data_IF_137035336893
#
_entry.id   IF_137035336893
#
_cell.length_a   1.000
_cell.length_b   1.000
_cell.length_c   1.000
_cell.angle_alpha   90.00
_cell.angle_beta   90.00
_cell.angle_gamma   90.00
#
_symmetry.space_group_name_H-M   'P 1'
#
loop_
_entity.id
_entity.type
_entity.pdbx_description
1 polymer ?
#
# COMPACT_ATOMS: atom_id res chain seq x y z
N UNK A 1 14.89 -18.21 -8.89
CA UNK A 1 14.25 -17.00 -8.52
C UNK A 1 14.50 -17.41 -6.81
N UNK A 2 15.91 -16.66 -6.47
CA UNK A 2 15.94 -16.20 -4.95
C UNK A 2 14.55 -15.94 -4.37
N UNK A 3 15.02 -16.21 -2.81
CA UNK A 3 13.64 -16.20 -2.04
C UNK A 3 14.05 -14.40 -1.78
N UNK A 4 13.02 -13.85 -1.51
CA UNK A 4 12.99 -12.44 -0.96
C UNK A 4 13.83 -12.31 0.60
N UNK A 5 14.58 -10.78 0.48
CA UNK A 5 15.20 -11.55 1.87
C UNK A 5 14.27 -10.50 2.81
N UNK A 6 14.60 -11.79 3.88
CA UNK A 6 14.03 -11.06 5.30
C UNK A 6 14.33 -10.02 5.89
N UNK A 7 13.44 -8.78 6.23
CA UNK A 7 13.33 -8.01 6.89
C UNK A 7 14.16 -8.14 8.52
N UNK A 8 15.23 -7.96 8.84
CA UNK A 8 15.71 -7.67 9.90
C UNK A 8 15.27 -7.45 11.15
N UNK A 9 15.59 -7.30 12.56
CA UNK A 9 15.09 -7.04 13.92
C UNK A 9 15.88 -5.73 13.72
N UNK A 10 14.89 -4.88 14.64
CA UNK A 10 14.93 -3.74 15.06
C UNK A 10 16.35 -3.37 15.45
N UNK A 11 17.01 -4.39 16.81
CA UNK A 11 18.04 -3.81 17.52
C UNK A 11 19.39 -4.26 15.89
N UNK A 12 18.86 -5.26 14.76
CA UNK A 12 20.16 -5.25 13.77
C UNK A 12 20.39 -4.06 12.78
N UNK A 13 18.67 -3.19 12.76
CA UNK A 13 18.80 -1.73 12.20
C UNK A 13 19.39 -0.41 12.55
N UNK A 14 19.57 -0.96 14.18
CA UNK A 14 20.45 0.17 14.77
C UNK A 14 21.61 0.10 14.95
N UNK A 15 22.24 -1.08 15.14
CA UNK A 15 23.13 -1.50 14.64
C UNK A 15 23.99 -1.15 13.06
N UNK A 16 23.55 -1.07 12.53
CA UNK A 16 23.42 -1.06 11.09
C UNK A 16 23.57 0.84 11.04
N UNK A 17 23.46 1.43 11.79
CA UNK A 17 23.24 2.99 11.66
C UNK A 17 21.73 3.47 11.23
N UNK A 18 20.53 3.04 11.03
CA UNK A 18 19.35 2.94 10.68
C UNK A 18 18.88 4.08 11.99
N UNK A 19 17.70 4.78 11.15
CA UNK A 19 17.41 5.92 12.10
C UNK A 19 15.88 5.25 12.23
N UNK A 20 15.32 5.62 13.36
CA UNK A 20 14.07 5.66 14.23
C UNK A 20 13.27 6.60 13.43
N UNK A 21 12.40 6.78 12.86
CA UNK A 21 11.69 8.05 12.55
C UNK A 21 10.18 7.54 13.34
N UNK A 22 10.31 8.45 14.66
CA UNK A 22 8.73 8.69 15.02
C UNK A 22 7.97 8.99 14.68
N UNK A 23 6.20 8.57 15.23
CA UNK A 23 5.23 8.96 14.44
C UNK A 23 4.31 10.00 15.83
N UNK A 24 4.40 11.42 15.70
CA UNK A 24 3.98 11.64 16.74
C UNK A 24 2.67 12.55 16.52
N UNK A 25 2.32 12.41 15.57
CA UNK A 25 0.48 12.53 15.03
C UNK A 25 0.37 13.48 13.93
N UNK A 26 1.62 14.17 13.52
CA UNK A 26 1.90 15.27 12.19
C UNK A 26 2.37 14.26 11.26
N UNK A 27 2.22 15.21 10.06
CA UNK A 27 2.92 14.72 8.90
C UNK A 27 4.84 15.26 8.91
N UNK A 28 5.40 14.05 8.20
CA UNK A 28 6.75 13.89 8.27
C UNK A 28 6.96 13.79 6.76
N UNK A 29 8.20 14.56 6.56
CA UNK A 29 8.40 14.36 5.02
C UNK A 29 9.96 13.84 5.12
N UNK A 30 10.44 12.72 4.40
CA UNK A 30 11.87 12.35 4.23
C UNK A 30 12.35 13.18 3.11
N UNK A 31 13.45 14.24 2.99
CA UNK A 31 13.84 15.03 1.75
C UNK A 31 15.16 14.54 1.55
N UNK A 32 15.64 14.58 0.64
CA UNK A 32 17.35 14.97 0.67
C UNK A 32 17.75 16.54 0.87
N UNK A 33 19.48 16.46 0.35
CA UNK A 33 20.15 17.51 0.27
C UNK A 33 19.62 18.89 -0.35
N UNK A 34 18.35 18.53 -0.91
CA UNK A 34 18.49 19.25 -2.21
C UNK A 34 16.56 19.81 -1.97
N UNK A 35 16.34 19.25 -1.14
CA UNK A 35 14.69 19.47 -0.72
C UNK A 35 13.52 18.72 -1.65
N UNK A 36 14.03 17.68 -1.86
CA UNK A 36 13.57 17.11 -2.67
C UNK A 36 12.86 15.85 -2.01
N UNK A 37 12.00 15.91 -2.19
CA UNK A 37 10.68 15.06 -1.15
C UNK A 37 10.99 12.97 -1.51
N UNK A 38 11.43 12.55 -0.36
CA UNK A 38 11.35 10.83 -1.41
C UNK A 38 10.80 9.93 -0.82
N UNK A 39 10.18 10.41 0.38
CA UNK A 39 9.02 9.86 1.61
C UNK A 39 8.04 10.75 1.79
N UNK A 40 6.54 10.66 2.66
CA UNK A 40 6.19 11.08 3.46
C UNK A 40 5.33 10.31 4.17
N UNK A 41 4.97 10.33 5.50
CA UNK A 41 4.11 9.84 6.68
C UNK A 41 3.19 11.04 7.47
N UNK A 42 1.63 10.70 6.73
CA UNK A 42 0.86 11.36 6.99
C UNK A 42 0.07 11.34 7.69
N UNK A 43 -0.70 11.70 8.88
CA UNK A 43 -1.47 10.84 9.73
C UNK A 43 -3.02 11.06 9.07
N UNK A 44 -4.01 9.52 9.62
CA UNK A 44 -5.25 9.82 9.61
C UNK A 44 -5.89 11.05 9.61
N UNK A 45 -6.84 11.77 9.05
CA UNK A 45 -7.55 12.81 9.39
C UNK A 45 -8.24 12.51 10.70
N UNK A 46 -8.25 13.52 11.60
CA UNK A 46 -9.12 13.33 12.99
C UNK A 46 -10.10 12.75 12.79
N UNK A 47 -10.99 13.77 11.68
CA UNK A 47 -12.89 13.23 11.94
C UNK A 47 -12.51 11.76 11.09
N UNK A 48 -12.21 10.89 10.58
CA UNK A 48 -12.50 9.73 10.11
C UNK A 48 -11.78 8.90 10.67
N UNK A 49 -10.98 9.41 11.87
CA UNK A 49 -10.09 8.65 13.22
C UNK A 49 -11.25 8.61 13.91
N UNK A 50 -12.24 9.45 14.30
CA UNK A 50 -12.97 9.90 15.41
C UNK A 50 -14.64 8.96 14.63
N UNK A 51 -14.38 8.42 13.60
CA UNK A 51 -15.52 7.98 12.92
C UNK A 51 -15.00 6.14 13.07
N UNK A 52 -14.04 6.20 13.56
CA UNK A 52 -13.80 4.88 13.77
C UNK A 52 -13.10 4.13 12.07
N UNK A 53 -12.62 4.92 11.48
CA UNK A 53 -12.12 4.15 10.12
C UNK A 53 -11.66 2.78 10.28
N UNK A 54 -10.15 2.67 11.38
CA UNK A 54 -9.94 1.71 11.57
C UNK A 54 -10.42 0.66 12.09
N UNK A 55 -11.33 0.35 12.33
CA UNK A 55 -12.45 -0.66 12.87
C UNK A 55 -13.17 -1.06 11.72
N UNK A 56 -13.58 0.03 11.00
CA UNK A 56 -14.44 -0.27 9.84
C UNK A 56 -13.60 -0.50 8.73
N UNK A 57 -12.63 -0.58 8.36
CA UNK A 57 -11.23 -0.91 7.63
C UNK A 57 -10.78 -2.69 7.98
N UNK A 58 -10.60 -2.44 8.74
CA UNK A 58 -10.50 -4.37 9.80
C UNK A 58 -11.61 -5.08 9.27
N UNK A 59 -12.83 -4.89 9.57
CA UNK A 59 -14.09 -5.51 9.22
C UNK A 59 -14.41 -5.65 7.95
N UNK A 60 -14.17 -4.72 7.12
CA UNK A 60 -14.55 -4.80 5.29
C UNK A 60 -13.06 -6.24 5.10
N UNK A 61 -12.25 -5.58 5.01
CA UNK A 61 -10.93 -6.54 4.73
C UNK A 61 -11.02 -8.06 5.36
N UNK A 62 -11.77 -8.20 6.78
CA UNK A 62 -12.00 -9.12 6.99
C UNK A 62 -12.96 -10.07 6.71
N UNK A 63 -14.06 -9.57 6.66
CA UNK A 63 -15.41 -10.02 5.48
C UNK A 63 -14.70 -10.37 3.79
N UNK A 64 -14.25 -9.67 3.18
CA UNK A 64 -13.62 -9.69 2.22
C UNK A 64 -12.34 -10.86 1.71
N UNK A 65 -11.89 -11.27 2.83
CA UNK A 65 -10.33 -12.31 3.33
C UNK A 65 -11.36 -13.81 3.11
N UNK A 66 -12.84 -13.60 3.93
CA UNK A 66 -13.44 -14.80 3.95
C UNK A 66 -14.26 -15.27 2.42
N UNK A 67 -14.41 -14.47 1.94
CA UNK A 67 -15.19 -14.25 0.69
C UNK A 67 -14.64 -14.86 -0.92
N UNK A 68 -12.91 -14.23 -0.63
CA UNK A 68 -12.48 -14.28 -1.44
C UNK A 68 -12.06 -15.57 -1.90
N UNK A 69 -11.44 -16.22 -2.84
CA UNK A 69 -11.11 -17.55 -3.13
C UNK A 69 -9.08 -16.76 -4.04
N UNK A 70 -8.45 -17.38 -2.85
CA UNK A 70 -6.73 -16.97 -3.18
C UNK A 70 -6.01 -18.41 -3.66
N UNK A 71 -7.15 -19.21 -4.29
CA UNK A 71 -6.67 -20.40 -5.02
C UNK A 71 -6.79 -19.47 -6.34
N UNK A 72 -6.88 -18.49 -7.31
CA UNK A 72 -7.03 -18.23 -8.55
C UNK A 72 -5.49 -17.80 -8.59
N UNK A 73 -5.62 -17.39 -10.22
CA UNK A 73 -3.96 -16.71 -10.96
C UNK A 73 -3.87 -15.37 -10.46
N UNK A 74 -4.89 -14.92 -9.84
CA UNK A 74 -5.07 -13.20 -9.62
C UNK A 74 -4.46 -13.10 -8.59
N UNK A 75 -4.36 -14.06 -7.44
CA UNK A 75 -3.70 -13.95 -6.09
C UNK A 75 -2.85 -14.89 -5.85
N UNK A 76 -2.04 -14.45 -4.38
CA UNK A 76 -0.76 -15.00 -4.61
C UNK A 76 -1.23 -15.93 -3.04
N UNK A 77 -1.41 -16.91 -3.14
CA UNK A 77 -1.28 -17.68 -1.71
C UNK A 77 -0.41 -17.23 -0.74
N UNK A 78 -0.17 -18.09 0.84
CA UNK A 78 0.52 -18.19 1.35
C UNK A 78 2.39 -18.08 1.04
N UNK A 79 2.35 -19.48 0.08
CA UNK A 79 3.56 -20.13 -0.41
C UNK A 79 4.10 -19.24 -1.60
N UNK A 80 3.24 -18.63 -2.68
CA UNK A 80 3.28 -17.80 -3.96
C UNK A 80 3.75 -16.54 -3.75
N UNK A 81 3.47 -15.59 -2.71
CA UNK A 81 3.59 -14.36 -2.43
C UNK A 81 4.69 -14.19 -2.35
N UNK A 82 6.09 -13.54 -3.29
CA UNK A 82 6.99 -13.32 -3.19
C UNK A 82 7.69 -12.08 -2.69
N UNK A 83 6.92 -12.03 -1.52
CA UNK A 83 6.77 -10.33 -1.06
C UNK A 83 6.63 -10.66 1.09
N UNK A 84 6.47 -12.17 1.29
CA UNK A 84 6.51 -12.80 2.07
C UNK A 84 5.06 -13.34 2.47
N UNK A 85 4.50 -14.14 3.81
CA UNK A 85 3.69 -15.30 3.85
C UNK A 85 2.07 -14.77 4.43
N UNK A 86 1.68 -14.20 3.32
CA UNK A 86 0.64 -13.07 3.45
C UNK A 86 -0.75 -13.70 2.00
N UNK A 87 -1.81 -13.70 1.87
CA UNK A 87 -2.73 -13.88 0.80
C UNK A 87 -3.17 -12.57 0.63
N UNK A 88 -2.73 -11.83 -0.58
CA UNK A 88 -2.99 -10.94 -1.46
C UNK A 88 -3.61 -10.52 -2.60
N UNK A 89 -4.71 -9.86 -3.37
CA UNK A 89 -5.50 -9.55 -3.97
C UNK A 89 -4.90 -8.07 -4.97
N UNK A 90 -4.66 -7.92 -6.40
CA UNK A 90 -4.76 -6.88 -6.91
C UNK A 90 -5.86 -6.11 -8.20
N UNK A 91 -6.54 -5.34 -7.97
CA UNK A 91 -7.77 -5.09 -9.04
C UNK A 91 -7.14 -3.47 -9.63
N UNK A 92 -8.17 -3.15 -10.57
CA UNK A 92 -7.93 -1.88 -11.40
C UNK A 92 -6.83 -1.88 -12.54
N UNK A 93 -6.65 -0.72 -13.22
CA UNK A 93 -5.94 -0.97 -14.23
C UNK A 93 -4.33 -1.52 -14.66
N UNK A 94 -3.95 -2.47 -15.05
CA UNK A 94 -2.75 -2.37 -14.88
C UNK A 94 -1.82 -2.83 -16.30
N UNK A 95 -0.79 -2.75 -16.33
CA UNK A 95 0.47 -3.38 -17.49
C UNK A 95 1.46 -3.88 -16.86
N UNK A 96 1.12 -5.36 -17.84
CA UNK A 96 2.29 -6.37 -17.01
C UNK A 96 2.12 -7.90 -17.22
N UNK A 97 2.66 -8.70 -16.65
CA UNK A 97 2.22 -10.34 -16.81
C UNK A 97 1.62 -10.47 -17.94
N UNK A 98 2.34 -10.62 -19.15
CA UNK A 98 2.14 -10.59 -20.07
C UNK A 98 1.30 -9.78 -21.07
N UNK A 99 0.71 -9.32 -20.29
CA UNK A 99 -0.64 -8.21 -21.41
C UNK A 99 0.20 -7.38 -22.55
N UNK A 100 0.12 -7.52 -23.22
CA UNK A 100 0.09 -6.71 -24.46
C UNK A 100 -0.38 -5.16 -24.85
N UNK A 101 -1.43 -4.70 -23.86
CA UNK A 101 -1.77 -3.22 -23.70
C UNK A 101 -2.21 -2.99 -22.19
N UNK A 102 -2.34 -2.08 -21.71
CA UNK A 102 -2.83 -1.62 -20.42
C UNK A 102 -4.50 -2.39 -20.36
N UNK A 103 -4.64 -3.27 -19.48
CA UNK A 103 -6.18 -3.68 -18.78
C UNK A 103 -6.52 -3.69 -17.57
N UNK A 104 -8.17 -3.85 -17.87
CA UNK A 104 -8.52 -3.81 -16.55
C UNK A 104 -7.75 -5.75 -15.77
N UNK A 105 -7.19 -6.09 -14.94
CA UNK A 105 -6.76 -7.34 -13.89
C UNK A 105 -8.15 -8.27 -14.14
N UNK A 106 -7.37 -9.58 -14.88
CA UNK A 106 -8.72 -10.55 -14.94
C UNK A 106 -8.84 -11.13 -13.48
N UNK A 107 -10.23 -10.85 -12.63
CA UNK A 107 -10.62 -11.37 -11.86
C UNK A 107 -11.59 -12.86 -12.02
N UNK A 108 -11.64 -13.66 -11.57
CA UNK A 108 -12.83 -14.52 -11.63
C UNK A 108 -14.24 -13.98 -10.88
N UNK A 109 -15.64 -14.55 -11.50
CA UNK A 109 -16.74 -13.89 -11.02
C UNK A 109 -16.53 -13.53 -9.62
N UNK A 110 -16.33 -14.56 -8.61
CA UNK A 110 -16.62 -14.49 -7.37
C UNK A 110 -15.53 -13.53 -6.63
N UNK A 111 -14.29 -13.58 -7.01
CA UNK A 111 -12.89 -12.53 -6.62
C UNK A 111 -13.87 -11.14 -6.96
N UNK A 112 -14.30 -11.14 -8.11
CA UNK A 112 -14.84 -10.00 -8.74
C UNK A 112 -15.77 -9.14 -7.62
N UNK A 113 -17.14 -9.85 -7.45
CA UNK A 113 -18.18 -9.79 -6.21
C UNK A 113 -17.40 -9.29 -4.94
N UNK A 114 -16.50 -10.08 -4.54
CA UNK A 114 -16.40 -9.53 -3.31
C UNK A 114 -14.98 -8.23 -3.34
N UNK A 115 -14.23 -8.20 -4.33
CA UNK A 115 -13.78 -6.95 -4.46
C UNK A 115 -14.70 -5.89 -4.82
N UNK A 116 -15.75 -6.01 -5.36
CA UNK A 116 -16.15 -4.82 -5.82
C UNK A 116 -17.27 -4.44 -4.01
N UNK A 117 -17.68 -5.54 -3.31
CA UNK A 117 -18.43 -5.41 -1.75
C UNK A 117 -16.79 -4.40 -1.30
N UNK A 118 -15.89 -5.15 -1.29
CA UNK A 118 -15.19 -4.36 -0.35
C UNK A 118 -14.78 -3.11 -1.04
N UNK A 119 -13.98 -2.73 -2.70
CA UNK A 119 -14.21 -1.27 -3.02
C UNK A 119 -15.19 -0.69 -3.09
N UNK A 120 -16.63 -0.31 -2.42
CA UNK A 120 -17.59 -0.44 -2.42
C UNK A 120 -18.11 0.58 -0.87
N UNK A 121 -17.14 -0.30 0.15
CA UNK A 121 -16.92 -0.11 1.63
C UNK A 121 -16.72 1.73 1.87
N UNK A 122 -17.30 2.27 2.56
CA UNK A 122 -17.26 3.60 2.66
C UNK A 122 -15.61 3.67 3.55
N UNK A 123 -15.25 2.90 4.15
CA UNK A 123 -13.80 2.68 5.27
C UNK A 123 -12.52 2.73 3.93
N UNK A 124 -12.85 2.02 2.86
CA UNK A 124 -12.11 1.61 1.60
C UNK A 124 -11.51 2.58 0.87
N UNK A 125 -13.09 3.11 0.52
CA UNK A 125 -13.21 4.64 -0.50
C UNK A 125 -12.76 5.85 0.26
N UNK A 126 -13.15 5.95 1.64
CA UNK A 126 -11.99 7.03 2.55
C UNK A 126 -10.46 6.85 2.66
N UNK A 127 -9.99 6.05 2.53
CA UNK A 127 -8.69 5.55 2.47
C UNK A 127 -8.22 5.86 0.80
N UNK A 128 -8.94 5.09 -0.22
CA UNK A 128 -8.83 6.10 -1.80
C UNK A 128 -8.82 6.77 -1.93
N UNK A 129 -9.46 7.68 -1.07
CA UNK A 129 -9.48 9.12 -1.21
C UNK A 129 -8.42 10.00 -0.62
N UNK A 130 -7.69 9.57 0.74
CA UNK A 130 -7.43 10.13 0.96
C UNK A 130 -5.60 9.98 1.03
N UNK A 131 -5.87 8.82 0.92
CA UNK A 131 -4.52 8.78 -0.04
C UNK A 131 -4.22 9.52 -1.68
N UNK A 132 -5.12 10.20 -2.59
CA UNK A 132 -5.37 10.98 -3.28
C UNK A 132 -4.89 12.34 -2.93
N UNK A 133 -5.24 12.58 -1.75
CA UNK A 133 -5.04 13.95 -1.13
C UNK A 133 -4.10 14.35 -0.54
N UNK A 134 -3.31 13.47 -0.26
CA UNK A 134 -1.81 12.83 0.51
C UNK A 134 -0.87 13.32 -1.15
N UNK A 135 -1.18 12.44 -1.98
CA UNK A 135 -0.40 12.73 -3.26
C UNK A 135 -0.60 13.95 -4.01
N UNK A 136 -2.03 14.18 -3.84
CA UNK A 136 -2.00 15.43 -4.88
C UNK A 136 -1.44 16.97 -3.48
N UNK A 137 -1.09 16.76 -2.01
CA UNK A 137 -0.74 17.80 -1.39
C UNK A 137 0.51 18.08 -1.70
N UNK A 138 1.30 16.78 -1.91
CA UNK A 138 2.93 16.22 -1.10
C UNK A 138 3.81 16.32 -2.60
N UNK A 139 3.35 15.91 -3.84
CA UNK A 139 3.70 15.63 -4.61
C UNK A 139 2.56 16.33 -5.89
N UNK A 140 2.47 17.47 -5.89
CA UNK A 140 1.41 17.87 -7.04
C UNK A 140 1.86 17.57 -8.39
N UNK A 141 3.17 17.99 -8.58
CA UNK A 141 3.49 17.52 -10.02
C UNK A 141 3.24 16.37 -10.51
N UNK A 142 3.73 15.44 -9.82
CA UNK A 142 3.39 14.11 -10.35
C UNK A 142 2.05 13.73 -10.14
N UNK A 143 1.10 13.89 -9.15
CA UNK A 143 -0.14 14.01 -8.95
C UNK A 143 -0.47 14.07 -10.51
N UNK A 144 -0.16 15.61 -10.76
CA UNK A 144 -0.72 16.33 -12.55
C UNK A 144 -0.66 15.19 -13.24
N UNK A 145 0.72 14.72 -13.67
CA UNK A 145 1.23 13.61 -14.24
C UNK A 145 0.37 12.36 -14.55
N UNK A 146 0.12 11.97 -12.96
CA UNK A 146 -0.31 11.01 -12.90
C UNK A 146 -1.91 10.95 -13.52
N UNK A 147 -2.63 12.29 -13.16
CA UNK A 147 -3.93 12.37 -13.58
C UNK A 147 -4.25 12.56 -15.39
N UNK A 148 -3.26 13.63 -15.83
CA UNK A 148 -3.24 13.05 -17.34
C UNK A 148 -2.84 11.93 -18.10
N UNK A 149 -2.30 11.16 -17.54
CA UNK A 149 -2.12 9.73 -17.82
C UNK A 149 -3.42 8.71 -17.89
N UNK A 150 -3.93 8.89 -16.13
CA UNK A 150 -5.37 8.34 -16.71
C UNK A 150 -6.66 9.03 -17.10
N UNK A 151 -6.79 9.96 -17.90
CA UNK A 151 -7.43 10.60 -18.50
C UNK A 151 -7.05 9.79 -19.26
N UNK A 152 -5.85 10.26 -20.29
CA UNK A 152 -5.70 9.75 -21.86
C UNK A 152 -5.83 7.96 -22.04
N UNK A 153 -5.54 7.19 -20.76
CA UNK A 153 -5.98 5.85 -20.95
C UNK A 153 -7.31 5.64 -20.93
N UNK A 154 -7.90 6.56 -20.14
CA UNK A 154 -9.80 6.64 -20.32
C UNK A 154 -9.90 7.06 -21.78
N UNK A 155 -9.92 8.07 -22.24
CA UNK A 155 -10.20 8.04 -23.80
C UNK A 155 -9.72 7.45 -24.81
N UNK A 156 -8.45 6.76 -24.80
CA UNK A 156 -7.91 5.50 -25.56
C UNK A 156 -8.39 4.08 -25.45
N UNK A 157 -8.87 3.67 -24.56
CA UNK A 157 -9.84 2.58 -24.22
C UNK A 157 -11.24 3.05 -23.15
N UNK A 158 -12.01 3.20 -23.32
CA UNK A 158 -13.35 3.41 -22.64
C UNK A 158 -13.72 2.35 -21.95
N UNK A 159 -12.96 1.43 -21.83
CA UNK A 159 -13.64 0.12 -21.31
C UNK A 159 -12.73 -0.15 -19.85
N UNK A 160 -11.95 0.69 -19.89
CA UNK A 160 -11.34 0.57 -18.63
C UNK A 160 -11.84 1.12 -17.87
N UNK A 161 -11.79 0.31 -16.60
CA UNK A 161 -12.40 0.77 -15.27
C UNK A 161 -11.45 1.02 -14.22
N UNK A 162 -12.09 2.21 -13.69
CA UNK A 162 -10.54 2.94 -12.60
C UNK A 162 -10.94 2.07 -11.18
N UNK A 163 -10.67 1.43 -10.08
CA UNK A 163 -10.53 1.03 -9.02
C UNK A 163 -11.31 1.97 -8.16
N UNK A 164 -11.26 2.95 -8.44
CA UNK A 164 -12.09 3.77 -7.23
C UNK A 164 -12.09 5.32 -7.99
N UNK A 165 -13.68 5.58 -7.73
CA UNK A 165 -13.92 7.28 -8.95
C UNK A 165 -13.23 8.24 -7.85
N UNK A 166 -12.38 8.26 -6.61
CA UNK A 166 -11.98 9.06 -5.66
C UNK A 166 -10.30 8.53 -5.53
N UNK A 167 -10.16 7.71 -6.70
CA UNK A 167 -8.59 7.56 -6.57
C UNK A 167 -8.02 8.50 -7.65
N UNK A 168 -6.47 8.23 -7.36
CA UNK A 168 -5.39 8.92 -8.73
C UNK A 168 -4.66 7.80 -9.15
N UNK A 169 -4.62 6.76 -8.65
CA UNK A 169 -3.86 5.35 -8.42
C UNK A 169 -5.30 4.94 -9.59
N UNK A 170 -4.19 3.99 -10.77
CA UNK A 170 -4.87 2.87 -11.79
C UNK A 170 -5.23 1.56 -11.07
N UNK A 171 -4.45 1.23 -9.62
CA UNK A 171 -4.81 0.00 -9.18
C UNK A 171 -4.63 -0.23 -7.79
N UNK A 172 -5.02 -0.91 -7.19
CA UNK A 172 -5.11 -1.10 -5.95
C UNK A 172 -4.54 -2.86 -5.33
N UNK A 173 -3.50 -2.83 -4.20
CA UNK A 173 -3.68 -4.23 -3.63
C UNK A 173 -3.58 -4.05 -2.67
N UNK A 174 -4.19 -5.41 -2.04
CA UNK A 174 -5.04 -5.40 -0.89
C UNK A 174 -4.19 -6.72 -0.13
N UNK A 175 -3.96 -6.41 1.03
CA UNK A 175 -2.55 -7.29 2.03
C UNK A 175 -3.91 -8.24 3.07
N UNK A 176 -4.10 -9.00 3.26
CA UNK A 176 -4.81 -9.63 4.05
C UNK A 176 -4.37 -10.18 5.58
N UNK A 177 -4.56 -10.23 6.38
CA UNK A 177 -3.74 -10.48 8.02
C UNK A 177 -4.55 -11.91 8.17
N UNK A 178 -3.84 -12.52 9.42
CA UNK A 178 -3.89 -11.41 10.64
C UNK A 178 -2.82 -11.48 10.86
N UNK A 179 -1.64 -10.91 10.09
CA UNK A 179 -0.36 -10.24 10.15
C UNK A 179 -0.09 -10.66 8.96
N UNK A 180 0.66 -8.99 8.68
CA UNK A 180 0.91 -8.61 7.22
C UNK A 180 2.86 -8.84 7.46
N UNK A 181 3.67 -9.58 6.96
CA UNK A 181 4.62 -9.06 7.12
C UNK A 181 5.27 -9.18 5.77
N UNK A 182 5.39 -7.79 5.12
CA UNK A 182 6.26 -8.28 4.03
C UNK A 182 7.91 -7.93 4.18
N UNK A 183 8.41 -8.94 3.06
CA UNK A 183 10.02 -9.07 3.29
C UNK A 183 10.54 -8.11 2.56
N UNK A 184 11.65 -7.14 2.31
CA UNK A 184 12.24 -6.75 1.27
C UNK A 184 12.07 -6.88 -0.07
N UNK A 185 11.50 -5.79 -0.50
CA UNK A 185 11.66 -6.05 -2.05
C UNK A 185 11.08 -4.37 -2.92
N UNK A 186 11.06 -4.43 -3.93
CA UNK A 186 10.90 -3.11 -4.51
C UNK A 186 9.46 -3.74 -5.84
N UNK A 187 9.29 -2.48 -5.66
CA UNK A 187 7.99 -2.82 -6.59
C UNK A 187 8.26 -2.02 -8.54
N UNK A 188 9.46 -2.96 -8.58
CA UNK A 188 10.36 -2.44 -10.36
C UNK A 188 8.68 -2.84 -11.24
N UNK A 189 8.02 -3.13 -11.16
CA UNK A 189 6.90 -2.42 -12.73
C UNK A 189 6.04 -1.40 -12.23
N UNK A 190 6.33 -0.75 -10.98
CA UNK A 190 5.81 0.44 -10.68
C UNK A 190 6.42 1.91 -11.49
N UNK A 191 5.29 3.02 -12.00
CA UNK A 191 6.48 3.91 -12.58
C UNK A 191 7.48 4.47 -11.24
N UNK A 192 9.17 5.02 -11.72
CA UNK A 192 10.01 4.64 -11.22
C UNK A 192 9.94 5.98 -10.36
N UNK A 193 9.06 7.18 -11.14
CA UNK A 193 9.40 8.37 -10.33
C UNK A 193 7.86 9.06 -9.76
N UNK A 194 6.85 7.97 -9.62
CA UNK A 194 5.54 7.93 -9.05
C UNK A 194 5.57 7.62 -7.54
N UNK A 195 5.09 8.15 -6.59
CA UNK A 195 4.68 7.64 -5.31
C UNK A 195 3.44 6.47 -5.39
N UNK A 196 3.60 5.10 -4.64
CA UNK A 196 2.88 4.50 -3.95
C UNK A 196 2.48 5.03 -2.81
N UNK A 197 0.42 4.92 -2.02
CA UNK A 197 0.57 5.25 -1.19
C UNK A 197 0.43 3.89 -0.35
N UNK A 198 0.69 3.85 0.80
CA UNK A 198 0.66 2.56 1.44
C UNK A 198 -0.28 3.34 2.93
N UNK A 199 -1.57 2.49 3.32
CA UNK A 199 -2.15 2.61 4.40
C UNK A 199 -2.03 1.08 5.31
N UNK A 200 -1.79 1.11 6.46
CA UNK A 200 -2.50 0.18 7.17
C UNK A 200 -3.20 0.17 8.06
N UNK A 201 -3.89 -0.85 8.90
CA UNK A 201 -4.65 -1.11 9.74
C UNK A 201 -4.44 -2.31 10.15
N UNK A 202 -5.57 -2.12 11.10
CA UNK A 202 -5.48 -3.32 12.53
C UNK A 202 -5.23 -2.61 13.92
N UNK A 203 -4.93 -3.71 15.14
CA UNK A 203 -5.00 -3.65 16.00
C UNK A 203 -3.10 -4.17 16.68
N UNK A 204 -2.46 -3.26 16.71
CA UNK A 204 -0.87 -3.60 17.38
C UNK A 204 -0.08 -2.33 17.81
N UNK A 205 0.63 -2.02 18.60
CA UNK A 205 1.46 -1.18 19.13
C UNK A 205 2.74 -0.78 18.21
N UNK A 206 2.12 0.26 17.47
CA UNK A 206 3.16 0.84 15.96
C UNK A 206 4.49 1.11 16.67
N UNK A 207 4.37 1.51 17.84
CA UNK A 207 5.94 2.07 18.62
C UNK A 207 7.55 0.69 18.83
N UNK A 208 6.33 -0.53 18.93
CA UNK A 208 7.21 -1.60 19.50
C UNK A 208 7.37 -2.49 17.88
N UNK A 209 6.96 -2.64 16.53
CA UNK A 209 6.49 -3.24 15.68
C UNK A 209 5.79 -2.75 14.66
N UNK A 210 5.95 -3.58 13.38
CA UNK A 210 4.80 -2.95 12.22
C UNK A 210 5.45 -1.84 11.40
N UNK A 211 7.01 -1.63 12.20
CA UNK A 211 7.21 -0.74 11.25
C UNK A 211 7.69 -0.50 9.97
N UNK A 212 7.38 0.66 8.76
CA UNK A 212 7.94 0.42 7.62
C UNK A 212 9.51 0.19 7.03
N UNK A 213 10.16 -0.27 6.83
CA UNK A 213 11.80 -0.29 6.39
C UNK A 213 12.08 0.23 5.37
N UNK A 214 12.83 1.63 4.97
CA UNK A 214 13.09 1.89 3.98
C UNK A 214 14.90 1.79 3.93
N UNK A 215 15.21 0.87 3.34
CA UNK A 215 16.75 0.60 2.54
C UNK A 215 17.86 1.50 2.57
N UNK A 216 17.73 1.74 1.24
CA UNK A 216 18.51 3.03 0.90
C UNK A 216 18.38 4.31 1.73
N UNK A 217 17.71 4.81 1.96
CA UNK A 217 17.07 6.16 2.99
C UNK A 217 18.32 5.70 4.35
N UNK A 218 17.89 4.22 5.18
CA UNK A 218 18.69 3.55 6.48
C UNK A 218 16.88 4.33 7.27
N UNK A 219 16.02 4.38 6.88
CA UNK A 219 15.04 4.83 8.04
C UNK A 219 14.08 3.57 8.38
N UNK A 220 13.39 3.64 9.78
CA UNK A 220 12.39 2.63 9.96
C UNK A 220 11.49 3.64 10.37
N UNK A 221 10.49 3.86 9.68
CA UNK A 221 9.42 4.65 9.93
C UNK A 221 7.94 3.78 11.24
N UNK A 222 7.77 4.40 12.00
CA UNK A 222 6.63 3.76 12.87
C UNK A 222 5.49 3.59 12.32
N UNK A 223 4.41 3.10 11.79
CA UNK A 223 3.63 3.43 11.08
C UNK A 223 2.06 2.85 12.20
N UNK A 224 1.65 3.56 12.48
CA UNK A 224 0.03 3.37 12.87
C UNK A 224 -0.87 3.19 11.90
N UNK A 225 -2.02 2.18 12.61
CA UNK A 225 -3.44 2.15 11.89
C UNK A 225 -3.62 3.32 11.11
N UNK A 226 -4.21 3.36 10.13
CA UNK A 226 -4.68 4.32 9.27
C UNK A 226 -3.92 5.56 8.50
N UNK A 227 -2.99 5.58 9.17
CA UNK A 227 -1.57 6.72 8.41
C UNK A 227 -1.35 6.20 7.26
N UNK A 228 -1.12 7.00 6.26
CA UNK A 228 -0.29 6.81 4.88
C UNK A 228 0.81 7.12 4.82
N UNK A 229 1.68 6.08 4.44
CA UNK A 229 2.99 6.54 3.84
C UNK A 229 3.01 6.82 2.27
N UNK A 230 3.58 7.91 1.68
CA UNK A 230 4.25 7.99 0.61
C UNK A 230 5.49 7.28 0.16
N UNK A 231 5.76 6.49 -0.96
CA UNK A 231 6.99 5.97 -1.09
C UNK A 231 7.12 6.06 -2.49
N UNK A 232 8.56 5.76 -2.93
CA UNK A 232 9.21 5.78 -4.32
C UNK A 232 9.00 4.57 -4.69
N UNK A 233 8.18 3.29 -4.33
CA UNK A 233 8.22 2.00 -4.20
C UNK A 233 9.28 1.46 -5.18
N UNK A 234 9.00 1.71 -6.35
CA UNK A 234 10.12 1.38 -6.95
C UNK A 234 11.33 1.60 -6.95
N UNK A 235 12.15 2.50 -6.82
CA UNK A 235 13.42 2.44 -6.49
C UNK A 235 14.05 2.19 -4.92
N UNK A 236 12.65 2.34 -3.87
CA UNK A 236 13.37 2.05 -2.53
C UNK A 236 12.88 1.03 -1.96
N UNK A 237 14.22 -0.53 -1.70
CA UNK A 237 14.01 -1.65 -0.83
C UNK A 237 13.12 -1.04 -0.28
N UNK A 238 12.00 -2.18 0.76
CA UNK A 238 11.04 -1.86 1.14
C UNK A 238 10.33 -2.77 1.62
N UNK A 239 10.27 -3.21 2.83
CA UNK A 239 9.57 -4.18 3.94
C UNK A 239 9.05 -3.58 5.37
N UNK A 240 8.70 -4.53 6.29
CA UNK A 240 8.05 -3.88 7.79
C UNK A 240 8.66 -4.89 8.52
N UNK A 241 8.53 -4.63 9.47
CA UNK A 241 8.80 -5.21 10.86
C UNK A 241 7.60 -6.17 11.60
N UNK A 242 7.76 -7.08 11.99
CA UNK A 242 6.90 -7.88 12.45
C UNK A 242 5.90 -7.01 14.29
N UNK A 243 4.79 -7.42 13.83
CA UNK A 243 4.05 -7.06 15.03
C UNK A 243 4.10 -8.44 15.99
N UNK A 244 4.00 -7.95 17.46
CA UNK A 244 3.75 -8.59 18.68
C UNK A 244 2.70 -9.96 18.51
N UNK A 245 3.25 -11.12 19.06
CA UNK A 245 2.12 -12.04 19.18
C UNK A 245 1.10 -11.76 19.70
N UNK A 246 -0.22 -11.85 18.86
CA UNK A 246 -1.55 -11.57 19.55
C UNK A 246 -2.01 -9.98 18.83
N UNK A 247 -1.04 -9.46 18.59
CA UNK A 247 -1.39 -8.54 17.51
C UNK A 247 -2.28 -9.34 15.95
N UNK A 248 -2.35 -7.54 15.45
CA UNK A 248 -3.46 -7.68 13.79
C UNK A 248 -2.74 -6.81 13.02
#
# INVERSE_FOLDING_TARGET
MTQPEKVPSLAHFLEEGYQIVKFDGTARLVVDNTDSIHAAIIPCPEALAKANLNGAFVEAMNDAQTDLDFSASNTTTVDDCNRGNFQTITTGISHGGGQKEPQNLNLTPKNSLALSTLSGSSAIRAIAWWQSKCYQAWMPRFYAYNANIIERLKSWKPTLLQNFASSIYGSVTYNFGPSVLCDFHTDHLNWIAGMCAITSGGNYNYQEGGHLALREFKLILEFPPCATILISSAMVTHGNLPIAAGES
#
